data_IF_019342370260
#
_entry.id   IF_019342370260
#
_cell.length_a   1.000
_cell.length_b   1.000
_cell.length_c   1.000
_cell.angle_alpha   90.00
_cell.angle_beta   90.00
_cell.angle_gamma   90.00
#
_symmetry.space_group_name_H-M   'P 1'
#
loop_
_entity.id
_entity.type
_entity.pdbx_description
1 polymer ?
#
# COMPACT_ATOMS: atom_id res chain seq x y z
N UNK A 1 20.92 5.20 -0.67
CA UNK A 1 20.59 6.54 -0.62
C UNK A 1 19.41 7.20 0.60
N UNK A 2 20.87 7.69 1.32
CA UNK A 2 20.46 8.46 2.01
C UNK A 2 18.81 9.31 1.74
N UNK A 3 17.93 9.42 2.97
CA UNK A 3 16.82 9.79 3.09
C UNK A 3 16.84 11.36 4.46
N UNK A 4 16.91 11.36 5.02
CA UNK A 4 17.25 12.24 6.35
C UNK A 4 16.14 12.52 7.41
N UNK A 5 15.95 11.04 8.22
CA UNK A 5 14.65 11.05 9.46
C UNK A 5 13.69 10.36 8.72
N UNK A 6 14.20 9.32 8.83
CA UNK A 6 12.69 7.77 8.43
C UNK A 6 12.00 7.74 9.90
N UNK A 7 10.76 8.00 10.28
CA UNK A 7 9.91 7.54 11.85
C UNK A 7 9.08 6.57 11.45
N UNK A 8 9.56 5.14 11.40
CA UNK A 8 8.68 3.71 11.19
C UNK A 8 7.87 3.62 12.64
N UNK A 9 6.55 3.73 12.37
CA UNK A 9 5.52 3.16 13.98
C UNK A 9 4.70 2.00 13.54
N UNK A 10 5.45 1.52 14.72
CA UNK A 10 4.33 0.21 15.36
C UNK A 10 2.91 1.04 15.98
N UNK A 11 2.14 1.48 15.10
CA UNK A 11 0.84 1.45 15.62
C UNK A 11 -0.09 0.48 15.50
N UNK A 12 -0.45 0.63 17.10
CA UNK A 12 -1.72 -0.68 17.47
C UNK A 12 -1.00 -1.89 17.21
N UNK A 13 -0.30 -2.89 17.76
CA UNK A 13 -0.47 -4.05 18.01
C UNK A 13 -1.86 -4.44 18.96
N UNK A 14 -2.10 -5.56 18.73
CA UNK A 14 -4.06 -6.39 18.55
C UNK A 14 -4.32 -6.42 20.55
N UNK A 15 -3.84 -6.01 21.38
CA UNK A 15 -3.71 -5.53 22.36
C UNK A 15 -4.12 -4.14 22.40
N UNK A 16 -3.61 -3.10 22.05
CA UNK A 16 -3.37 -1.80 22.75
C UNK A 16 -4.30 -1.17 21.51
N UNK A 17 -4.98 -1.75 20.78
CA UNK A 17 -6.09 -1.17 19.99
C UNK A 17 -7.03 -0.48 21.02
N UNK A 18 -7.50 -0.75 21.81
CA UNK A 18 -8.82 -0.33 23.05
C UNK A 18 -7.78 0.52 23.68
N UNK A 19 -6.62 0.93 23.67
CA UNK A 19 -6.37 2.45 24.66
C UNK A 19 -6.28 3.77 23.36
N UNK A 20 -6.18 3.16 22.35
CA UNK A 20 -6.49 4.15 20.98
C UNK A 20 -7.72 4.49 20.57
N UNK A 21 -8.76 3.16 21.31
CA UNK A 21 -10.14 3.11 20.31
C UNK A 21 -11.04 4.35 21.10
N UNK A 22 -10.59 4.83 22.13
CA UNK A 22 -11.67 5.78 23.12
C UNK A 22 -11.63 7.25 22.93
N UNK A 23 -10.87 7.88 21.84
CA UNK A 23 -10.47 9.05 21.62
C UNK A 23 -10.53 9.53 20.20
N UNK A 24 -10.16 8.67 19.47
CA UNK A 24 -10.01 8.99 17.64
C UNK A 24 -10.71 9.78 17.19
N UNK A 25 -10.48 10.52 16.02
CA UNK A 25 -11.84 10.99 15.91
C UNK A 25 -12.51 10.36 14.53
N UNK A 26 -11.52 9.30 14.04
CA UNK A 26 -12.13 8.66 13.21
C UNK A 26 -13.48 7.47 13.53
N UNK A 27 -13.63 7.25 14.91
CA UNK A 27 -15.10 6.71 14.96
C UNK A 27 -16.40 7.84 14.54
N UNK A 28 -16.11 9.37 14.47
CA UNK A 28 -17.33 9.68 14.38
C UNK A 28 -16.99 10.33 12.64
N UNK A 29 -16.58 9.78 11.93
CA UNK A 29 -16.25 9.83 10.22
C UNK A 29 -17.01 8.84 10.17
N UNK A 30 -17.90 9.65 9.49
CA UNK A 30 -19.32 9.45 8.45
C UNK A 30 -18.82 8.13 7.15
N UNK A 31 -17.74 8.45 6.70
CA UNK A 31 -16.83 8.07 5.73
C UNK A 31 -16.48 6.56 5.81
N UNK A 32 -15.69 6.56 6.86
CA UNK A 32 -15.23 5.17 7.54
C UNK A 32 -16.46 3.91 8.14
N UNK A 33 -17.72 4.70 8.49
CA UNK A 33 -18.71 4.01 9.49
C UNK A 33 -19.40 2.91 8.50
N UNK A 34 -19.19 2.65 7.23
CA UNK A 34 -19.84 1.23 6.07
C UNK A 34 -18.69 0.46 6.69
N UNK A 35 -17.64 0.88 7.06
CA UNK A 35 -16.42 -0.50 7.03
C UNK A 35 -16.20 -0.78 8.39
N UNK A 36 -16.67 0.09 9.58
CA UNK A 36 -16.84 -0.56 11.16
C UNK A 36 -17.64 -1.79 11.07
N UNK A 37 -16.73 -2.72 11.95
CA UNK A 37 -17.35 -4.49 12.30
C UNK A 37 -17.37 -5.05 11.04
N UNK A 38 -17.06 -4.82 9.62
CA UNK A 38 -16.53 -6.01 8.80
C UNK A 38 -15.54 -6.44 8.84
N UNK A 39 -14.74 -7.86 8.64
CA UNK A 39 -13.58 -8.38 9.09
C UNK A 39 -12.99 -8.24 7.58
N UNK A 40 -11.45 -8.84 8.22
CA UNK A 40 -10.61 -8.99 7.32
C UNK A 40 -10.47 -7.76 6.51
N UNK A 41 -10.33 -7.03 4.96
CA UNK A 41 -10.04 -5.70 4.49
C UNK A 41 -10.80 -4.68 4.98
N UNK A 42 -11.79 -4.70 5.42
CA UNK A 42 -12.94 -3.70 5.59
C UNK A 42 -12.22 -3.22 6.83
N UNK A 43 -11.47 -4.06 7.98
CA UNK A 43 -11.14 -4.10 9.56
C UNK A 43 -9.58 -3.59 9.05
N UNK A 44 -8.65 -4.07 8.12
CA UNK A 44 -7.32 -3.49 8.01
C UNK A 44 -7.53 -2.26 7.56
N UNK A 45 -8.14 -1.65 6.27
CA UNK A 45 -8.87 -0.22 5.89
C UNK A 45 -8.79 0.89 7.23
N UNK A 46 -9.86 0.25 8.03
CA UNK A 46 -9.72 1.25 9.51
C UNK A 46 -8.60 1.08 10.60
N UNK A 47 -7.92 0.10 10.60
CA UNK A 47 -6.56 0.18 11.15
C UNK A 47 -5.94 1.02 10.25
N UNK A 48 -5.69 0.64 8.93
CA UNK A 48 -4.62 2.10 7.94
C UNK A 48 -4.90 3.61 8.38
N UNK A 49 -6.60 3.43 8.30
CA UNK A 49 -6.72 4.86 8.47
C UNK A 49 -6.59 5.79 9.86
N UNK A 50 -6.87 4.95 11.01
CA UNK A 50 -6.33 5.14 12.43
C UNK A 50 -5.02 5.10 12.65
N UNK A 51 -3.95 4.17 12.00
CA UNK A 51 -2.37 4.68 11.72
C UNK A 51 -2.68 5.93 10.98
N UNK A 52 -2.85 6.08 9.69
CA UNK A 52 -2.86 7.90 9.24
C UNK A 52 -3.12 8.77 10.55
N UNK A 53 -4.01 8.56 10.90
CA UNK A 53 -4.73 9.89 11.83
C UNK A 53 -3.45 10.12 12.59
N UNK A 54 -2.80 8.99 13.67
CA UNK A 54 -2.29 9.10 14.75
C UNK A 54 -0.64 9.60 13.72
N UNK A 55 -0.41 9.38 12.59
CA UNK A 55 0.70 9.49 12.09
C UNK A 55 1.18 11.05 11.71
N UNK A 56 -0.39 11.59 11.42
CA UNK A 56 -0.26 13.14 11.01
C UNK A 56 -0.18 14.00 12.47
N UNK A 57 -0.19 13.25 13.61
CA UNK A 57 0.03 14.22 14.77
C UNK A 57 1.26 14.01 14.77
N UNK A 58 2.48 13.07 14.98
CA UNK A 58 3.71 12.66 14.99
C UNK A 58 4.40 13.64 13.57
N UNK A 59 3.60 13.48 12.75
CA UNK A 59 4.64 14.36 11.62
C UNK A 59 4.71 15.72 11.97
N UNK A 60 3.35 16.52 12.59
CA UNK A 60 3.49 17.62 13.45
C UNK A 60 4.26 18.07 13.87
N UNK A 61 4.15 17.11 15.29
CA UNK A 61 5.24 17.03 16.10
C UNK A 61 6.95 16.93 15.50
N UNK A 62 6.95 16.61 14.73
CA UNK A 62 8.16 15.85 14.32
C UNK A 62 8.91 16.98 13.45
N UNK A 63 7.45 18.46 13.12
CA UNK A 63 8.24 19.08 11.97
C UNK A 63 8.52 18.74 10.96
N UNK A 64 7.71 17.60 10.37
CA UNK A 64 7.86 17.17 8.78
C UNK A 64 7.04 18.05 8.00
N UNK A 65 7.50 18.31 7.06
CA UNK A 65 6.99 19.27 5.58
C UNK A 65 5.85 18.33 4.87
N UNK A 66 5.98 16.88 4.46
CA UNK A 66 5.50 15.66 4.10
C UNK A 66 5.11 14.84 4.75
N UNK A 67 4.30 14.10 4.62
CA UNK A 67 3.70 12.47 5.00
C UNK A 67 3.07 11.49 3.54
N UNK A 68 3.29 10.82 4.10
CA UNK A 68 2.99 9.23 2.97
C UNK A 68 2.64 8.04 3.51
N UNK A 69 1.72 7.67 3.22
CA UNK A 69 1.22 5.97 3.34
C UNK A 69 1.74 5.41 2.80
N UNK A 70 2.79 4.02 2.66
CA UNK A 70 2.84 2.86 1.73
C UNK A 70 2.79 1.77 2.32
N UNK A 71 2.03 0.59 1.42
CA UNK A 71 1.98 -0.68 2.06
C UNK A 71 3.21 -1.21 1.90
N UNK A 72 3.24 -2.41 2.54
CA UNK A 72 4.55 -3.61 2.79
C UNK A 72 5.28 -3.52 1.30
N UNK A 73 4.56 -3.70 0.49
CA UNK A 73 4.83 -4.01 -1.05
C UNK A 73 4.85 -3.15 -2.07
N UNK A 74 5.43 -1.85 -1.60
CA UNK A 74 4.89 -0.78 -2.24
C UNK A 74 6.54 -0.40 -2.00
N UNK A 75 7.31 0.83 -3.41
CA UNK A 75 8.29 1.21 -3.24
C UNK A 75 8.00 2.75 -4.41
N UNK A 76 8.81 3.75 -3.67
CA UNK A 76 8.71 5.17 -4.37
C UNK A 76 9.84 5.10 -5.48
N UNK A 77 9.19 5.48 -6.59
CA UNK A 77 10.03 5.37 -8.05
C UNK A 77 9.81 7.22 -8.23
N UNK A 78 10.88 7.82 -7.46
CA UNK A 78 11.23 8.99 -7.85
C UNK A 78 12.13 9.24 -9.51
N UNK A 79 11.09 8.85 -10.74
CA UNK A 79 11.60 9.20 -11.68
C UNK A 79 11.20 10.50 -12.03
N UNK A 80 12.25 11.08 -13.44
CA UNK A 80 11.99 12.72 -13.68
C UNK A 80 13.25 13.36 -12.26
N UNK A 81 13.15 13.12 -10.98
CA UNK A 81 13.78 13.43 -10.15
C UNK A 81 14.99 13.84 -9.69
N UNK A 82 15.97 15.22 -10.23
CA UNK A 82 17.64 14.93 -9.44
C UNK A 82 17.73 14.20 -8.45
N UNK A 83 18.78 13.67 -8.68
CA UNK A 83 19.54 13.22 -7.75
C UNK A 83 18.62 11.94 -7.49
N UNK A 84 17.47 10.86 -8.38
CA UNK A 84 16.58 10.08 -8.10
C UNK A 84 16.38 10.16 -6.60
N UNK A 85 16.17 11.93 -6.08
CA UNK A 85 15.97 11.69 -4.85
C UNK A 85 14.25 11.96 -4.68
N UNK A 86 13.30 11.62 -3.76
CA UNK A 86 11.99 11.70 -3.22
C UNK A 86 12.12 13.04 -2.39
N UNK A 87 13.19 13.76 -1.64
CA UNK A 87 13.84 15.00 -1.35
C UNK A 87 13.47 16.08 -1.83
N UNK A 88 14.33 15.66 -3.50
CA UNK A 88 14.47 16.98 -4.47
C UNK A 88 13.56 17.02 -4.81
N UNK A 89 12.50 15.25 -5.64
CA UNK A 89 10.95 15.89 -6.07
C UNK A 89 10.10 16.66 -5.22
N UNK A 90 10.29 16.71 -3.80
CA UNK A 90 9.00 16.95 -3.11
C UNK A 90 9.31 18.88 -2.55
N UNK A 91 10.44 18.90 -2.64
CA UNK A 91 11.16 20.79 -2.63
C UNK A 91 10.75 21.36 -3.63
N UNK A 92 11.00 20.48 -5.07
CA UNK A 92 10.30 21.16 -6.31
C UNK A 92 8.61 21.62 -6.49
N UNK A 93 8.22 21.02 -5.93
CA UNK A 93 6.82 21.14 -5.55
C UNK A 93 6.35 22.48 -4.79
N UNK A 94 5.53 23.27 -5.93
CA UNK A 94 5.03 24.77 -5.88
C UNK A 94 4.26 24.79 -4.35
N UNK A 95 4.18 25.64 -3.19
CA UNK A 95 3.70 25.81 -2.08
C UNK A 95 2.57 26.32 -2.50
N UNK A 96 1.59 26.35 -3.16
CA UNK A 96 0.09 26.03 -2.87
C UNK A 96 -0.66 25.19 -2.88
N UNK A 97 0.64 24.20 -3.65
CA UNK A 97 -0.05 22.51 -3.66
C UNK A 97 0.07 22.03 -2.72
N UNK A 98 -1.08 21.46 -2.00
CA UNK A 98 -1.48 20.28 -1.02
C UNK A 98 -1.07 19.56 -0.90
N UNK A 99 -0.96 18.32 -1.89
CA UNK A 99 -1.03 17.23 -2.00
C UNK A 99 -0.22 16.91 -3.56
N UNK A 100 0.33 15.77 -3.82
CA UNK A 100 0.87 15.17 -5.12
C UNK A 100 0.88 13.74 -4.94
N UNK A 101 -0.04 13.60 -6.27
CA UNK A 101 -0.09 12.11 -6.47
C UNK A 101 1.20 11.43 -7.67
N UNK A 102 1.24 9.86 -6.83
CA UNK A 102 2.06 9.46 -7.27
C UNK A 102 1.50 7.98 -8.08
N UNK A 103 1.26 8.18 -9.46
CA UNK A 103 0.56 7.04 -10.30
C UNK A 103 1.32 5.75 -9.82
N UNK A 104 0.05 4.74 -10.28
CA UNK A 104 0.97 3.43 -9.59
C UNK A 104 1.50 2.31 -10.87
N UNK A 105 2.44 1.50 -10.93
CA UNK A 105 2.97 0.71 -11.59
C UNK A 105 2.57 -0.79 -10.33
N UNK A 106 1.75 -1.53 -11.46
CA UNK A 106 1.65 -2.59 -10.80
C UNK A 106 2.55 -4.16 -11.37
N UNK A 107 3.09 -4.71 -10.05
CA UNK A 107 4.78 -5.73 -10.77
C UNK A 107 3.36 -6.61 -11.89
N UNK A 108 4.54 -7.75 -12.70
CA UNK A 108 3.91 -8.28 -13.76
C UNK A 108 5.00 -9.54 -13.51
N UNK A 109 4.73 -10.55 -13.49
CA UNK A 109 5.73 -11.88 -12.36
C UNK A 109 6.12 -12.20 -13.92
N UNK A 110 7.75 -12.31 -13.88
CA UNK A 110 8.28 -13.11 -14.74
C UNK A 110 8.58 -14.52 -15.01
N UNK A 111 8.91 -14.95 -13.64
CA UNK A 111 9.04 -16.22 -13.24
C UNK A 111 8.42 -16.48 -11.61
N UNK A 112 8.14 -17.54 -11.66
CA UNK A 112 7.44 -18.20 -9.53
C UNK A 112 8.12 -17.93 -8.94
N UNK A 113 9.73 -18.22 -9.28
CA UNK A 113 10.69 -18.33 -8.06
C UNK A 113 11.10 -17.53 -7.17
N UNK A 114 10.90 -16.24 -7.18
CA UNK A 114 10.86 -15.19 -7.24
C UNK A 114 11.54 -15.30 -5.05
N UNK A 115 12.53 -14.93 -4.84
CA UNK A 115 12.60 -14.71 -3.72
C UNK A 115 12.93 -13.25 -2.36
N UNK A 116 13.16 -12.49 -3.53
CA UNK A 116 12.54 -11.15 -2.84
C UNK A 116 12.28 -10.39 -4.06
N UNK A 117 11.29 -9.77 -4.08
CA UNK A 117 10.52 -8.81 -4.96
C UNK A 117 11.07 -7.80 -5.52
N UNK A 118 11.91 -6.65 -4.66
CA UNK A 118 12.21 -5.52 -4.78
C UNK A 118 13.44 -5.11 -5.41
N UNK A 119 14.46 -6.38 -5.51
CA UNK A 119 15.52 -6.48 -6.40
C UNK A 119 15.23 -8.14 -7.49
N UNK A 120 14.27 -8.47 -7.50
CA UNK A 120 14.16 -9.26 -8.91
C UNK A 120 12.90 -8.57 -9.67
N UNK A 121 12.17 -8.54 -9.09
CA UNK A 121 10.97 -7.95 -10.37
C UNK A 121 11.14 -6.93 -10.72
N UNK A 122 11.09 -6.78 -12.32
CA UNK A 122 11.77 -5.35 -12.97
C UNK A 122 10.68 -5.15 -13.79
N UNK A 123 9.97 -5.99 -14.34
CA UNK A 123 8.99 -5.92 -15.21
C UNK A 123 7.29 -4.93 -14.41
N UNK A 124 6.35 -4.02 -15.09
CA UNK A 124 5.86 -3.35 -14.46
C UNK A 124 4.63 -2.52 -15.41
N UNK A 125 3.48 -3.37 -15.14
CA UNK A 125 2.27 -2.29 -16.06
C UNK A 125 2.08 -0.83 -15.25
N UNK A 126 2.56 0.28 -16.62
CA UNK A 126 2.46 1.48 -15.99
C UNK A 126 1.03 1.63 -15.81
N UNK A 127 0.77 3.34 -15.38
CA UNK A 127 -0.79 3.37 -15.12
C UNK A 127 -0.87 4.19 -16.12
N UNK A 128 -2.43 4.22 -16.46
CA UNK A 128 -2.94 4.96 -17.87
C UNK A 128 -2.33 6.45 -18.36
N UNK A 129 -2.69 7.31 -16.91
CA UNK A 129 -1.44 8.32 -16.91
C UNK A 129 -0.50 8.55 -17.46
N UNK A 130 0.47 7.72 -17.33
CA UNK A 130 1.73 7.69 -17.88
C UNK A 130 2.09 6.91 -19.44
N UNK A 131 0.29 6.79 -20.12
CA UNK A 131 0.64 5.66 -21.12
C UNK A 131 0.25 7.05 -22.64
N UNK A 132 1.00 6.70 -23.84
CA UNK A 132 0.11 7.46 -24.78
C UNK A 132 -1.36 6.47 -24.76
N UNK A 133 -2.24 7.65 -24.95
CA UNK A 133 -3.48 7.08 -24.97
C UNK A 133 -3.90 6.79 -25.98
N UNK A 134 -3.81 6.34 -27.43
CA UNK A 134 -3.35 5.19 -28.47
C UNK A 134 -2.62 3.69 -28.21
N UNK A 135 -1.92 4.00 -27.26
CA UNK A 135 -1.13 2.57 -26.63
C UNK A 135 -1.85 2.03 -25.34
N UNK A 136 -2.45 2.94 -24.31
CA UNK A 136 -3.53 2.39 -23.77
C UNK A 136 -4.57 1.97 -24.35
N UNK A 137 -5.42 2.24 -24.98
CA UNK A 137 -6.93 2.14 -25.93
C UNK A 137 -6.37 1.04 -26.68
N UNK A 138 -5.09 1.35 -27.37
CA UNK A 138 -5.22 0.40 -28.34
C UNK A 138 -4.90 -1.69 -28.03
N UNK A 139 -3.73 -1.14 -26.96
CA UNK A 139 -3.91 -2.74 -25.91
C UNK A 139 -4.92 -2.78 -25.04
N UNK A 140 -5.51 -2.11 -24.68
CA UNK A 140 -6.75 -2.55 -23.24
C UNK A 140 -7.09 -3.07 -22.91
N UNK A 141 -7.70 -3.96 -23.95
CA UNK A 141 -8.69 -5.41 -24.68
C UNK A 141 -7.51 -6.76 -24.16
N UNK A 142 -6.34 -6.28 -24.30
CA UNK A 142 -5.15 -7.65 -24.55
C UNK A 142 -4.70 -7.75 -23.42
N UNK A 143 -4.37 -6.68 -22.99
CA UNK A 143 -3.72 -6.43 -21.38
C UNK A 143 -4.35 -6.37 -20.13
N UNK A 144 -5.86 -6.50 -20.53
CA UNK A 144 -7.07 -6.78 -19.36
C UNK A 144 -7.53 -7.67 -19.72
N UNK A 145 -7.50 -8.93 -20.57
CA UNK A 145 -7.79 -10.27 -21.29
C UNK A 145 -9.25 -10.16 -20.13
N UNK A 146 -10.09 -9.12 -20.01
CA UNK A 146 -11.54 -9.67 -19.82
C UNK A 146 -11.72 -9.10 -18.51
N UNK A 147 -10.85 -8.63 -17.35
CA UNK A 147 -10.81 -7.76 -16.09
C UNK A 147 -11.44 -6.40 -16.96
N UNK A 148 -12.30 -5.96 -15.87
CA UNK A 148 -13.34 -5.06 -16.14
C UNK A 148 -11.76 -3.50 -15.56
N UNK A 149 -11.02 -3.85 -14.62
CA UNK A 149 -10.29 -3.22 -13.93
C UNK A 149 -8.49 -3.28 -14.76
N UNK A 150 -8.11 -2.59 -15.22
CA UNK A 150 -6.82 -2.93 -16.03
C UNK A 150 -5.43 -3.25 -14.90
N UNK A 151 -5.39 -3.12 -13.58
CA UNK A 151 -4.98 -3.52 -12.58
C UNK A 151 -5.55 -4.86 -11.67
N UNK A 152 -5.11 -5.51 -11.07
CA UNK A 152 -6.02 -6.24 -9.68
C UNK A 152 -6.04 -5.83 -9.09
N UNK A 153 -5.25 -4.60 -8.22
CA UNK A 153 -4.80 -4.08 -6.80
C UNK A 153 -5.90 -2.41 -7.06
N UNK A 154 -5.35 -1.82 -7.29
CA UNK A 154 -5.77 -0.51 -7.88
C UNK A 154 -5.04 0.10 -8.43
N UNK A 155 -5.66 1.35 -9.26
CA UNK A 155 -5.37 1.86 -10.24
C UNK A 155 -5.10 3.73 -10.13
N UNK A 156 -5.63 3.97 -8.89
CA UNK A 156 -5.36 5.55 -8.47
C UNK A 156 -4.34 5.88 -7.59
N UNK A 157 -3.17 5.64 -8.21
CA UNK A 157 -2.35 5.91 -7.45
C UNK A 157 -1.89 6.11 -5.79
N UNK A 158 -1.04 6.24 -5.02
CA UNK A 158 -0.55 6.71 -3.84
C UNK A 158 -0.27 8.50 -4.32
N UNK A 159 -0.54 9.23 -2.71
CA UNK A 159 -0.42 10.66 -2.48
C UNK A 159 0.49 11.03 -1.02
N UNK A 160 1.56 11.83 -1.39
CA UNK A 160 2.04 12.59 -0.52
C UNK A 160 1.34 13.51 0.04
N UNK A 161 1.28 13.89 1.21
CA UNK A 161 0.13 15.51 1.31
C UNK A 161 1.04 16.32 2.12
N UNK A 162 1.09 17.92 2.41
CA UNK A 162 2.05 18.19 3.45
C UNK A 162 1.30 18.33 4.49
N UNK A 163 2.28 18.59 5.24
CA UNK A 163 1.46 18.70 6.83
C UNK A 163 1.07 19.79 7.28
N UNK A 164 -0.31 20.35 7.40
CA UNK A 164 -1.04 20.82 7.78
C UNK A 164 -2.42 20.83 8.80
N UNK A 165 -2.75 22.05 9.11
CA UNK A 165 -3.92 21.90 10.00
C UNK A 165 -5.08 21.50 9.22
N UNK A 166 -5.97 20.48 10.09
CA UNK A 166 -7.34 20.12 9.58
C UNK A 166 -6.97 18.89 8.06
N UNK A 167 -5.76 18.66 8.28
CA UNK A 167 -5.18 17.16 7.50
C UNK A 167 -5.98 15.88 8.25
N UNK A 168 -6.38 15.16 7.34
CA UNK A 168 -7.20 14.27 7.54
C UNK A 168 -6.56 12.86 6.70
N UNK A 169 -7.05 11.45 7.19
CA UNK A 169 -6.92 10.54 6.17
C UNK A 169 -8.11 10.35 5.12
N UNK A 170 -7.83 9.56 3.90
CA UNK A 170 -8.93 9.30 3.07
C UNK A 170 -9.25 8.22 2.32
N UNK A 171 -9.08 6.91 3.24
CA UNK A 171 -8.38 5.67 3.09
C UNK A 171 -6.76 6.05 2.62
N UNK A 172 -6.31 4.49 2.90
CA UNK A 172 -4.50 4.39 2.64
C UNK A 172 -3.93 4.82 1.61
N UNK A 173 -4.49 4.92 0.00
CA UNK A 173 -4.29 5.75 -0.74
C UNK A 173 -4.39 7.34 -0.95
N UNK A 174 -5.09 8.04 -0.14
CA UNK A 174 -5.00 9.50 -0.25
C UNK A 174 -5.25 10.32 1.17
N UNK A 175 -5.24 11.63 1.22
CA UNK A 175 -5.71 12.60 2.19
C UNK A 175 -6.41 13.26 1.54
N UNK A 176 -6.93 13.99 2.55
CA UNK A 176 -8.23 14.88 2.57
C UNK A 176 -7.93 16.30 3.79
N UNK A 177 -8.87 16.97 3.73
CA UNK A 177 -8.71 18.12 4.97
C UNK A 177 -10.18 18.76 5.07
N UNK A 178 -10.17 19.34 6.51
CA UNK A 178 -11.97 19.32 7.12
C UNK A 178 -12.46 20.66 6.99
N UNK A 179 -10.95 21.57 6.33
CA UNK A 179 -11.55 23.20 6.24
C UNK A 179 -11.07 23.77 4.42
N UNK A 180 -11.17 22.67 3.83
CA UNK A 180 -10.52 23.08 1.86
C UNK A 180 -10.83 22.23 1.55
N UNK A 181 -10.69 21.75 0.37
CA UNK A 181 -10.58 20.91 -0.71
C UNK A 181 -9.29 21.39 -1.14
N UNK A 182 -8.49 19.93 -1.12
CA UNK A 182 -6.54 19.89 -1.64
C UNK A 182 -6.19 20.53 -2.78
N UNK A 183 -5.59 21.22 -2.67
CA UNK A 183 -5.00 21.80 -4.36
C UNK A 183 -3.74 20.52 -4.54
N UNK A 184 -4.71 19.65 -5.50
CA UNK A 184 -3.55 18.28 -6.24
C UNK A 184 -3.16 18.06 -7.42
N UNK A 185 -1.71 17.80 -7.54
CA UNK A 185 -1.04 17.77 -8.53
C UNK A 185 -0.84 16.23 -8.71
N UNK A 186 -0.62 15.46 -10.35
CA UNK A 186 0.12 14.29 -10.73
C UNK A 186 1.08 14.51 -11.13
N UNK A 187 1.93 13.55 -10.69
CA UNK A 187 3.22 13.53 -11.15
C UNK A 187 3.40 12.81 -12.51
N UNK A 188 4.80 13.33 -13.26
CA UNK A 188 4.37 12.71 -14.67
C UNK A 188 5.44 11.36 -14.75
N UNK A 189 6.43 11.99 -13.59
CA UNK A 189 7.32 10.48 -14.41
C UNK A 189 7.53 9.49 -12.86
N UNK A 190 7.46 10.21 -11.54
CA UNK A 190 7.52 9.55 -10.32
C UNK A 190 6.16 8.77 -10.16
N UNK A 191 6.52 7.32 -9.62
CA UNK A 191 5.56 6.76 -9.48
C UNK A 191 5.49 5.73 -8.19
N UNK A 192 4.58 4.86 -7.79
CA UNK A 192 4.69 3.87 -6.96
C UNK A 192 4.53 2.64 -7.31
N UNK A 193 5.60 2.00 -7.16
CA UNK A 193 5.93 0.54 -7.53
C UNK A 193 5.03 -0.39 -6.76
N UNK A 194 3.99 -1.04 -7.22
CA UNK A 194 3.29 -2.37 -6.24
C UNK A 194 3.40 -3.62 -6.71
N UNK A 195 4.47 -3.91 -6.03
CA UNK A 195 5.15 -5.32 -5.88
C UNK A 195 4.04 -6.30 -5.46
N UNK A 196 2.85 -6.33 -6.13
CA UNK A 196 1.29 -7.34 -5.67
C UNK A 196 1.43 -8.94 -6.28
N UNK A 197 1.72 -9.40 -5.56
CA UNK A 197 1.36 -10.85 -6.00
C UNK A 197 2.54 -11.45 -6.59
N UNK A 198 3.41 -10.99 -6.71
CA UNK A 198 4.92 -11.52 -6.30
C UNK A 198 5.36 -12.69 -6.29
N UNK A 199 4.64 -13.75 -5.56
CA UNK A 199 5.03 -15.22 -5.15
C UNK A 199 3.70 -16.09 -5.11
N UNK A 200 3.57 -16.88 -5.28
CA UNK A 200 2.11 -17.96 -4.86
C UNK A 200 1.78 -17.72 -3.36
N UNK A 201 2.97 -17.86 -2.34
CA UNK A 201 2.50 -17.40 -1.01
C UNK A 201 1.65 -16.13 -1.17
N UNK A 202 2.19 -15.19 -1.69
CA UNK A 202 1.22 -13.53 -1.42
C UNK A 202 -0.05 -14.32 -1.27
N UNK A 203 -0.53 -14.68 -2.47
CA UNK A 203 -1.92 -15.20 -1.99
C UNK A 203 -2.43 -15.91 -1.17
N UNK A 204 -1.76 -16.77 -0.72
CA UNK A 204 -2.16 -18.10 0.67
C UNK A 204 -1.69 -16.99 1.60
N UNK A 205 -0.85 -16.06 1.74
CA UNK A 205 -0.87 -15.10 3.23
C UNK A 205 -1.97 -14.33 3.12
N UNK A 206 -2.50 -13.67 1.83
CA UNK A 206 -3.52 -12.78 1.72
C UNK A 206 -5.05 -13.43 2.69
N UNK A 207 -5.13 -14.02 2.05
CA UNK A 207 -5.94 -15.52 2.51
C UNK A 207 -6.26 -15.69 3.66
N UNK A 208 -5.07 -16.58 4.34
CA UNK A 208 -4.68 -16.83 5.77
C UNK A 208 -4.90 -16.02 6.65
N UNK A 209 -4.41 -14.29 6.53
CA UNK A 209 -4.30 -13.03 7.41
C UNK A 209 -5.91 -13.03 7.52
N UNK A 210 -6.75 -13.40 7.21
CA UNK A 210 -7.80 -13.53 7.62
C UNK A 210 -9.28 -14.77 8.22
N UNK A 211 -9.42 -14.64 8.73
CA UNK A 211 -10.46 -15.99 9.84
C UNK A 211 -12.14 -16.54 8.89
N UNK A 212 -11.46 -16.12 7.21
CA UNK A 212 -13.12 -15.95 6.85
C UNK A 212 -12.81 -17.41 6.06
N UNK A 213 -13.97 -18.26 6.14
CA UNK A 213 -14.28 -19.35 5.32
C UNK A 213 -14.06 -19.48 3.69
N UNK A 214 -14.00 -20.00 2.95
CA UNK A 214 -13.93 -20.26 1.38
C UNK A 214 -15.19 -20.31 1.07
N UNK A 215 -16.51 -19.72 1.64
CA UNK A 215 -17.59 -19.76 0.89
C UNK A 215 -17.98 -18.54 0.59
N UNK A 216 -18.88 -18.84 -0.42
CA UNK A 216 -19.44 -17.47 -1.35
C UNK A 216 -19.98 -16.12 -0.89
N UNK A 217 -20.40 -16.12 0.06
CA UNK A 217 -21.34 -15.41 0.89
C UNK A 217 -20.01 -14.73 1.66
N UNK A 218 -19.33 -16.14 2.66
CA UNK A 218 -17.88 -14.97 3.84
C UNK A 218 -16.92 -14.27 2.94
N UNK A 219 -16.49 -15.12 1.84
CA UNK A 219 -15.42 -14.11 0.81
C UNK A 219 -16.31 -13.29 0.35
N UNK A 220 -17.46 -13.26 0.06
CA UNK A 220 -17.70 -11.54 -0.37
C UNK A 220 -18.19 -10.59 1.07
N UNK A 221 -18.19 -10.61 2.13
CA UNK A 221 -17.84 -10.62 3.39
C UNK A 221 -17.31 -9.71 3.89
N UNK A 222 -15.37 -10.21 3.32
CA UNK A 222 -14.57 -10.42 3.74
C UNK A 222 -13.60 -9.23 2.92
N UNK A 223 -13.46 -9.98 1.69
CA UNK A 223 -13.10 -9.19 0.44
C UNK A 223 -13.28 -8.28 -0.54
N UNK A 224 -12.87 -6.99 -0.52
CA UNK A 224 -13.52 -5.48 -1.22
C UNK A 224 -13.45 -6.07 -2.87
N UNK A 225 -11.88 -6.76 -3.19
CA UNK A 225 -11.44 -6.94 -4.52
C UNK A 225 -12.40 -8.07 -5.40
N UNK A 226 -12.26 -8.60 -6.52
CA UNK A 226 -13.46 -9.23 -7.32
C UNK A 226 -12.10 -10.07 -7.33
N UNK A 227 -10.94 -9.93 -7.72
CA UNK A 227 -9.73 -10.79 -7.53
C UNK A 227 -9.31 -11.94 -6.71
N UNK A 228 -9.04 -10.83 -5.00
CA UNK A 228 -8.99 -11.58 -3.73
C UNK A 228 -10.09 -12.38 -3.78
N UNK A 229 -11.59 -12.26 -4.11
CA UNK A 229 -12.41 -13.09 -3.77
C UNK A 229 -12.89 -14.27 -4.81
N UNK A 230 -11.91 -14.16 -6.17
CA UNK A 230 -11.77 -15.74 -6.76
C UNK A 230 -10.62 -16.57 -6.19
N UNK A 231 -9.21 -15.35 -5.79
CA UNK A 231 -8.41 -16.43 -5.37
C UNK A 231 -9.13 -16.77 -4.48
N UNK A 232 -9.63 -16.19 -3.04
CA UNK A 232 -9.83 -16.83 -1.96
C UNK A 232 -10.90 -18.35 -1.61
N UNK A 233 -11.48 -19.00 -2.92
CA UNK A 233 -12.19 -19.81 -3.41
C UNK A 233 -11.18 -20.72 -4.07
N UNK A 234 -10.76 -20.25 -5.19
CA UNK A 234 -9.99 -21.09 -6.36
C UNK A 234 -8.97 -21.94 -5.60
N UNK A 235 -7.86 -21.31 -4.57
CA UNK A 235 -6.79 -21.62 -3.82
C UNK A 235 -7.40 -23.04 -2.89
N UNK A 236 -8.19 -23.60 -2.59
CA UNK A 236 -9.13 -24.38 -2.03
C UNK A 236 -9.11 -25.52 -2.68
N UNK A 237 -9.16 -25.30 -4.20
CA UNK A 237 -9.22 -26.83 -5.15
C UNK A 237 -7.50 -27.03 -5.72
N UNK A 238 -6.78 -25.77 -5.48
CA UNK A 238 -5.40 -26.59 -5.68
C UNK A 238 -4.44 -27.08 -4.39
N UNK A 239 -5.25 -26.34 -3.36
CA UNK A 239 -4.54 -27.15 -1.97
C UNK A 239 -5.06 -28.71 -1.61
N UNK A 240 -5.97 -28.86 -2.45
CA UNK A 240 -6.30 -30.35 -1.90
C UNK A 240 -5.35 -31.23 -3.10
N UNK A 241 -5.17 -30.36 -4.25
CA UNK A 241 -3.62 -31.37 -5.01
C UNK A 241 -2.34 -31.14 -4.55
N UNK A 242 -2.25 -29.90 -3.61
CA UNK A 242 -0.82 -29.86 -3.66
C UNK A 242 -0.30 -30.36 -2.36
N UNK A 243 -1.06 -31.06 -1.66
CA UNK A 243 -0.20 -32.05 -0.12
C UNK A 243 0.44 -32.58 -0.36
N UNK A 244 0.93 -32.67 -1.36
CA UNK A 244 1.71 -33.97 -1.25
C UNK A 244 3.58 -33.29 -1.24
N UNK A 245 4.21 -32.26 -1.63
CA UNK A 245 5.27 -31.59 -1.93
C UNK A 245 5.68 -30.13 -0.79
N UNK A 246 6.68 -30.80 0.45
CA UNK A 246 7.47 -29.84 0.25
C UNK A 246 7.86 -29.16 2.25
N UNK A 247 8.26 -30.75 2.73
CA UNK A 247 8.69 -30.50 4.18
C UNK A 247 10.31 -29.67 3.96
N UNK A 248 10.78 -29.05 4.86
CA UNK A 248 12.34 -28.73 5.36
C UNK A 248 12.87 -27.44 5.08
N UNK A 249 12.85 -26.98 6.35
CA UNK A 249 13.67 -26.34 7.12
C UNK A 249 14.78 -25.32 6.62
N UNK A 250 14.79 -24.42 7.00
CA UNK A 250 16.53 -23.33 7.21
C UNK A 250 17.00 -22.06 7.53
N UNK A 251 17.23 -21.53 8.74
CA UNK A 251 17.48 -20.22 8.87
C UNK A 251 18.56 -19.88 9.16
N UNK A 252 19.17 -18.82 8.79
CA UNK A 252 19.94 -17.67 9.87
C UNK A 252 20.67 -16.41 8.96
N UNK A 253 20.49 -15.31 9.75
CA UNK A 253 21.14 -14.16 10.32
C UNK A 253 22.46 -13.56 8.68
N UNK A 254 23.10 -12.29 8.66
CA UNK A 254 23.38 -11.00 9.31
C UNK A 254 23.23 -9.53 8.72
N UNK A 255 23.65 -8.66 9.77
CA UNK A 255 24.23 -7.37 9.54
C UNK A 255 23.72 -6.05 10.34
N UNK A 256 24.43 -5.41 10.06
CA UNK A 256 24.09 -3.98 10.63
C UNK A 256 23.98 -2.45 10.43
N UNK A 257 23.14 -1.63 10.65
CA UNK A 257 22.57 -0.88 10.56
C UNK A 257 23.05 1.04 10.18
N UNK A 258 22.71 1.39 9.23
CA UNK A 258 22.60 3.05 9.62
C UNK A 258 21.40 3.77 8.40
N UNK A 259 20.97 4.68 9.14
CA UNK A 259 19.72 5.38 8.60
C UNK A 259 19.37 6.71 8.14
N UNK A 260 18.08 6.88 7.36
CA UNK A 260 18.08 8.43 6.97
C UNK A 260 16.39 8.65 6.24
N UNK A 261 15.47 9.61 6.36
CA UNK A 261 14.24 9.85 5.91
C UNK A 261 13.61 9.78 4.40
N UNK A 262 11.96 9.06 4.89
CA UNK A 262 10.70 10.04 4.55
C UNK A 262 9.71 9.73 5.55
N UNK A 263 8.82 10.49 5.90
CA UNK A 263 7.95 9.88 7.09
C UNK A 263 6.89 8.98 6.12
N UNK A 264 7.55 7.71 6.16
CA UNK A 264 6.86 6.57 5.35
C UNK A 264 5.95 5.69 6.55
N UNK A 265 4.90 5.57 6.26
CA UNK A 265 3.95 4.52 7.62
C UNK A 265 3.70 3.32 6.20
N UNK A 266 4.73 2.71 6.77
CA UNK A 266 4.55 1.07 6.50
C UNK A 266 3.94 0.39 7.10
N UNK A 267 2.93 0.06 6.59
CA UNK A 267 1.77 -0.17 7.26
C UNK A 267 1.59 -1.79 7.06
N UNK A 268 1.27 -2.76 8.56
CA UNK A 268 1.51 -4.47 7.68
C UNK A 268 2.63 -4.81 8.09
N UNK A 269 3.96 -4.47 8.28
CA UNK A 269 5.06 -5.24 8.85
C UNK A 269 5.18 -5.50 10.00
N UNK A 270 6.06 -6.73 10.31
CA UNK A 270 6.09 -6.95 11.73
C UNK A 270 8.02 -6.72 11.88
N UNK A 271 8.20 -6.60 13.13
CA UNK A 271 9.62 -6.12 13.44
C UNK A 271 10.35 -7.14 12.71
N UNK A 272 10.41 -8.39 12.67
CA UNK A 272 10.93 -9.33 11.93
C UNK A 272 11.10 -9.03 10.39
N UNK A 273 10.05 -8.75 9.97
CA UNK A 273 9.90 -8.33 8.34
C UNK A 273 10.73 -7.21 7.78
N UNK A 274 10.89 -6.21 8.75
CA UNK A 274 11.59 -5.16 8.65
C UNK A 274 12.94 -4.62 8.42
N UNK A 275 13.30 -5.90 9.86
CA UNK A 275 15.03 -6.07 9.99
C UNK A 275 15.43 -6.93 8.84
N UNK A 276 14.87 -7.00 7.80
CA UNK A 276 15.47 -7.87 7.34
C UNK A 276 14.98 -6.97 5.73
N UNK A 277 15.64 -5.47 5.66
CA UNK A 277 15.72 -5.04 4.59
C UNK A 277 16.62 -4.01 5.01
#
# INVERSE_FOLDING_TARGET
MFFDRVFITHLCHLPDVFYCLGSSRIWNETWLSGFFYKPCNYELFVKQSLNMEMAIVMARDGGMDWIIHLDTDELLYPGGAAEYSVRRLLAEVPRDVDMVIFPNYESSVEHDNIKDPFSEVSMFKRNYDHLPKDTYFGMYKEATRGNPNYFLTYGNGKSAARIQDHLRPNGAHRWHNYAKSPNEIKLEEAAVLHYTYTKFSDLTSRRDRCGCKPTKEDVKRCFMLDFDRAVSKDVFICNSEAQEIYAVLGASHWMTPFAMQAFIIASTASEEEMLRW
#
